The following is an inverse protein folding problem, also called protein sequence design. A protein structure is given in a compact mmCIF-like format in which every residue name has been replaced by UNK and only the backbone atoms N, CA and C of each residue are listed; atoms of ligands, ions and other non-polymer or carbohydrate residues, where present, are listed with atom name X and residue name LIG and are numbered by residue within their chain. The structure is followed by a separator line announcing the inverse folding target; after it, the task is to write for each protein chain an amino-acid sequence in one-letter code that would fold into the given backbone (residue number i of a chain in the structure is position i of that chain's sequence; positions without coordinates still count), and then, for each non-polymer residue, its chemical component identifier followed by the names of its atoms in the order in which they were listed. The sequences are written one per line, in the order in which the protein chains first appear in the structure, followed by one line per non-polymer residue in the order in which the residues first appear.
data_IF_215005204970
#
_entry.id   IF_215005204970
#
_cell.length_a   1.000
_cell.length_b   1.000
_cell.length_c   1.000
_cell.angle_alpha   90.00
_cell.angle_beta   90.00
_cell.angle_gamma   90.00
#
_symmetry.space_group_name_H-M   'P 1'
#
loop_
_entity.id
_entity.type
_entity.pdbx_description
1 polymer ?
#
# COMPACT_ATOMS: atom_id res chain seq x y z
N UNK A 1 17.27 5.22 -11.98
CA UNK A 1 16.17 4.65 -12.58
C UNK A 1 16.46 6.06 -13.72
N UNK A 2 16.28 5.55 -15.58
CA UNK A 2 15.98 6.88 -16.10
C UNK A 2 14.80 6.79 -16.63
N UNK A 3 13.99 7.99 -17.49
CA UNK A 3 12.90 8.08 -17.51
C UNK A 3 12.64 6.94 -18.70
N UNK A 4 13.35 6.67 -19.60
CA UNK A 4 13.47 5.43 -20.76
C UNK A 4 13.37 4.33 -20.16
N UNK A 5 13.82 4.16 -18.85
CA UNK A 5 13.43 2.66 -18.08
C UNK A 5 12.42 2.84 -17.49
N UNK A 6 11.61 3.76 -16.65
CA UNK A 6 10.67 3.57 -16.41
C UNK A 6 9.46 3.55 -17.30
N UNK A 7 9.23 4.27 -18.98
CA UNK A 7 8.18 4.20 -19.68
C UNK A 7 8.67 2.96 -20.41
N UNK A 8 9.31 2.26 -20.47
CA UNK A 8 9.92 0.91 -20.94
C UNK A 8 9.15 -0.36 -19.48
N UNK A 9 9.58 -0.15 -18.87
CA UNK A 9 9.35 -0.78 -17.49
C UNK A 9 7.38 -0.68 -17.47
N UNK A 10 6.67 -0.18 -17.63
CA UNK A 10 5.20 0.49 -17.46
C UNK A 10 4.56 -0.11 -18.67
N UNK A 11 5.32 0.15 -19.96
CA UNK A 11 4.51 -0.50 -20.95
C UNK A 11 4.65 -2.05 -21.00
N UNK A 12 5.55 -2.48 -20.42
CA UNK A 12 5.51 -3.82 -20.25
C UNK A 12 4.82 -4.54 -19.34
N UNK A 13 4.60 -4.18 -18.40
CA UNK A 13 3.96 -4.32 -17.24
C UNK A 13 2.22 -4.25 -18.15
N UNK A 14 2.09 -3.19 -18.73
CA UNK A 14 0.62 -2.71 -19.41
C UNK A 14 0.43 -4.01 -20.15
N UNK A 15 1.62 -4.40 -21.09
CA UNK A 15 1.77 -5.50 -22.21
C UNK A 15 1.16 -7.02 -21.69
N UNK A 16 1.71 -7.22 -20.71
CA UNK A 16 1.16 -8.36 -19.62
C UNK A 16 -0.23 -8.10 -18.84
N UNK A 17 -0.93 -7.18 -19.31
CA UNK A 17 -2.33 -7.24 -18.70
C UNK A 17 -2.50 -6.52 -17.82
N UNK A 18 -1.26 -5.74 -16.72
CA UNK A 18 -1.69 -5.00 -15.46
C UNK A 18 -2.51 -3.93 -15.92
N UNK A 19 -3.46 -3.77 -15.15
CA UNK A 19 -4.28 -2.92 -14.76
C UNK A 19 -4.75 -2.17 -13.29
N UNK A 20 -4.17 -2.70 -12.50
CA UNK A 20 -3.51 -2.21 -11.43
C UNK A 20 -2.38 -2.42 -10.66
N UNK A 21 -1.56 -1.47 -9.68
CA UNK A 21 -0.60 -2.02 -9.12
C UNK A 21 -0.51 -0.85 -7.87
N UNK A 22 0.30 -1.78 -6.87
CA UNK A 22 0.83 -1.45 -5.87
C UNK A 22 2.36 -0.65 -6.07
N UNK A 23 2.14 0.67 -5.41
CA UNK A 23 3.47 1.23 -5.66
C UNK A 23 4.24 1.43 -4.13
N UNK A 24 5.27 0.28 -3.99
CA UNK A 24 5.52 -0.02 -2.12
C UNK A 24 6.73 0.34 -2.50
N UNK A 25 7.48 1.13 -1.03
CA UNK A 25 6.80 0.74 0.34
C UNK A 25 7.38 2.62 0.35
N UNK A 26 6.61 3.70 -0.90
CA UNK A 26 7.20 5.28 -0.63
C UNK A 26 6.64 5.71 -1.67
N UNK A 27 6.13 7.15 -1.75
CA UNK A 27 5.83 7.95 -2.76
C UNK A 27 6.77 7.94 -4.35
N UNK A 28 6.49 7.63 -4.99
CA UNK A 28 6.79 7.42 -6.58
C UNK A 28 6.94 8.65 -6.83
N UNK A 29 7.66 8.61 -8.34
CA UNK A 29 7.89 10.08 -9.13
C UNK A 29 6.78 10.08 -9.84
N UNK A 30 6.26 11.27 -10.20
CA UNK A 30 5.59 11.90 -10.80
C UNK A 30 5.17 11.20 -12.46
N UNK A 31 6.24 10.79 -12.47
CA UNK A 31 6.24 10.12 -14.21
C UNK A 31 5.93 9.22 -14.60
N UNK A 32 6.35 7.83 -12.87
CA UNK A 32 5.23 6.87 -13.16
C UNK A 32 3.73 6.87 -12.71
N UNK A 33 3.26 7.93 -12.13
CA UNK A 33 1.92 8.34 -12.20
C UNK A 33 1.28 9.13 -13.56
N UNK A 34 2.29 9.59 -14.26
CA UNK A 34 1.87 9.99 -15.59
C UNK A 34 1.60 8.90 -16.51
N UNK A 35 2.64 7.99 -16.38
CA UNK A 35 2.52 6.69 -16.98
C UNK A 35 1.20 5.75 -16.77
N UNK A 36 0.85 5.95 -15.41
CA UNK A 36 -0.26 4.91 -15.12
C UNK A 36 -1.27 5.89 -15.47
N UNK A 37 -1.49 7.09 -15.52
CA UNK A 37 -2.80 8.14 -16.02
C UNK A 37 -2.53 7.30 -17.52
N UNK A 38 -1.81 7.73 -18.47
CA UNK A 38 -1.79 7.87 -19.73
C UNK A 38 -2.21 5.66 -20.25
N UNK A 39 -1.73 4.54 -19.63
CA UNK A 39 -1.95 3.69 -19.86
C UNK A 39 -3.02 3.19 -19.08
N UNK A 40 -3.66 3.54 -18.47
CA UNK A 40 -4.88 2.91 -17.56
C UNK A 40 -4.62 1.87 -16.72
N UNK A 41 -3.71 2.25 -15.85
CA UNK A 41 -3.16 1.63 -14.79
C UNK A 41 -3.61 1.94 -13.72
N UNK A 42 -4.29 1.55 -12.70
CA UNK A 42 -4.86 1.88 -11.26
C UNK A 42 -3.77 1.90 -10.46
N UNK A 43 -3.98 2.70 -9.30
CA UNK A 43 -2.81 2.79 -8.31
C UNK A 43 -2.71 2.93 -6.79
N UNK A 44 -2.32 2.11 -6.14
CA UNK A 44 -2.26 2.22 -4.76
C UNK A 44 -1.09 2.96 -4.16
N UNK A 45 -0.72 3.91 -3.74
CA UNK A 45 0.25 4.58 -3.21
C UNK A 45 0.23 4.88 -2.07
N UNK A 46 1.55 4.65 -1.37
CA UNK A 46 1.93 4.48 -0.32
C UNK A 46 3.09 5.21 0.71
N UNK A 47 2.91 5.73 1.78
CA UNK A 47 3.97 6.38 2.84
C UNK A 47 4.74 5.06 3.40
N UNK A 48 6.28 5.77 3.12
CA UNK A 48 7.09 4.48 4.10
C UNK A 48 6.40 3.99 5.27
N UNK A 49 5.95 3.69 6.21
CA UNK A 49 5.41 2.96 7.11
C UNK A 49 5.44 1.41 6.87
N UNK A 50 7.13 1.31 7.05
CA UNK A 50 6.91 -0.44 6.26
C UNK A 50 7.90 -1.12 7.84
N UNK A 51 6.59 -2.23 8.05
CA UNK A 51 7.03 -2.67 9.14
C UNK A 51 7.44 -2.22 10.76
N UNK A 52 7.27 -3.08 11.25
CA UNK A 52 8.18 -2.68 12.65
C UNK A 52 7.61 -1.73 14.03
N UNK A 53 6.07 -2.32 13.68
CA UNK A 53 5.36 -1.01 14.83
C UNK A 53 5.57 0.12 14.59
N UNK A 54 5.91 1.02 15.49
CA UNK A 54 5.32 2.72 15.66
C UNK A 54 6.79 3.25 16.30
N UNK A 55 7.32 4.15 15.28
CA UNK A 55 8.31 5.28 15.85
C UNK A 55 7.84 6.26 17.00
N UNK A 56 9.10 6.80 17.35
CA UNK A 56 8.87 7.77 18.25
C UNK A 56 8.23 8.96 17.83
N UNK A 57 8.11 10.46 18.35
CA UNK A 57 6.89 11.79 17.94
C UNK A 57 7.89 11.74 16.67
N UNK A 58 8.87 11.71 16.48
CA UNK A 58 9.92 12.38 15.21
C UNK A 58 9.12 11.36 13.81
N UNK A 59 8.88 10.03 14.30
CA UNK A 59 9.09 9.44 12.88
C UNK A 59 7.09 9.30 13.01
N UNK A 60 6.15 9.64 13.97
CA UNK A 60 5.34 10.48 13.16
C UNK A 60 5.74 11.47 12.91
N UNK A 61 5.79 12.41 13.36
CA UNK A 61 5.39 13.78 12.74
C UNK A 61 6.14 13.37 10.94
N UNK A 62 6.79 12.53 11.05
CA UNK A 62 7.27 12.37 9.04
C UNK A 62 6.52 11.71 8.57
N UNK A 63 5.98 10.51 9.22
CA UNK A 63 4.47 9.82 8.64
C UNK A 63 3.59 11.01 7.89
N UNK A 64 3.38 11.83 9.14
CA UNK A 64 2.17 13.04 8.69
C UNK A 64 2.76 13.41 7.36
N UNK A 65 3.65 14.12 7.61
CA UNK A 65 4.39 14.66 6.95
C UNK A 65 4.22 14.34 5.51
N UNK A 66 4.55 12.90 5.55
CA UNK A 66 4.73 12.46 4.27
C UNK A 66 3.23 12.23 3.23
N UNK A 67 2.44 11.32 4.22
CA UNK A 67 0.95 11.27 4.02
C UNK A 67 0.24 12.70 3.17
N UNK A 68 0.85 13.70 4.19
CA UNK A 68 -0.03 14.99 3.53
C UNK A 68 1.32 15.56 2.25
N UNK A 69 2.29 15.78 2.03
CA UNK A 69 2.64 16.10 0.93
C UNK A 69 2.65 15.02 -0.56
N UNK A 70 2.11 13.67 -0.19
CA UNK A 70 2.07 12.85 -1.04
C UNK A 70 0.25 13.11 -1.39
N UNK A 71 -0.57 13.12 -0.88
CA UNK A 71 -1.65 13.16 -1.08
C UNK A 71 -1.82 14.81 -1.83
N UNK A 72 -1.05 15.46 -1.29
CA UNK A 72 -1.13 17.17 -1.95
C UNK A 72 -0.64 17.09 -3.24
N UNK A 73 0.49 16.56 -3.64
CA UNK A 73 0.98 16.58 -5.39
C UNK A 73 0.34 15.50 -5.80
N UNK A 74 -0.13 14.01 -5.48
CA UNK A 74 -0.42 13.32 -6.41
C UNK A 74 -2.06 13.13 -6.23
N UNK A 75 -2.44 13.93 -5.98
CA UNK A 75 -4.21 14.04 -5.70
C UNK A 75 -4.69 13.87 -7.47
N UNK A 76 -4.28 15.30 -7.94
CA UNK A 76 -4.65 14.97 -9.48
C UNK A 76 -4.51 14.26 -10.35
N UNK A 77 -3.81 13.19 -10.02
CA UNK A 77 -3.51 11.92 -11.15
C UNK A 77 -4.85 11.05 -10.99
N UNK A 78 -5.84 10.44 -11.95
CA UNK A 78 -6.82 10.12 -11.86
C UNK A 78 -5.96 8.50 -11.76
N UNK A 79 -5.44 8.08 -12.34
CA UNK A 79 -4.44 6.59 -11.72
C UNK A 79 -4.86 6.36 -10.07
N UNK A 80 -4.62 7.45 -9.37
CA UNK A 80 -4.50 6.68 -7.93
C UNK A 80 -5.95 6.93 -7.45
N UNK A 81 -6.17 5.78 -6.89
CA UNK A 81 -7.40 5.18 -6.16
C UNK A 81 -7.06 4.88 -4.96
N UNK A 82 -5.95 4.63 -4.30
CA UNK A 82 -5.92 4.57 -2.74
C UNK A 82 -4.84 5.00 -2.34
N UNK A 83 -4.68 6.04 -0.90
CA UNK A 83 -3.81 5.92 -0.23
C UNK A 83 -3.50 4.86 0.64
N UNK A 84 -2.16 4.44 0.33
CA UNK A 84 -1.63 3.51 1.45
C UNK A 84 -0.47 4.23 2.66
N UNK A 85 -1.60 3.54 4.17
CA UNK A 85 -0.80 3.92 5.37
C UNK A 85 -0.06 3.34 5.96
N UNK A 86 0.53 2.04 5.55
CA UNK A 86 1.18 1.11 6.26
C UNK A 86 1.49 0.08 5.45
N UNK A 87 2.34 -0.98 6.00
CA UNK A 87 3.07 -2.12 5.58
C UNK A 87 3.65 -2.89 6.24
N UNK A 88 2.64 -3.86 6.85
CA UNK A 88 3.22 -5.20 7.63
C UNK A 88 3.86 -4.78 9.33
N UNK A 89 2.47 -3.52 9.42
CA UNK A 89 3.29 -2.32 10.79
C UNK A 89 2.70 -3.49 12.27
N UNK A 90 1.97 -5.00 12.12
CA UNK A 90 1.95 -6.14 12.78
C UNK A 90 3.61 -6.97 12.85
N UNK A 91 4.40 -6.89 12.36
CA UNK A 91 5.97 -7.28 12.68
C UNK A 91 6.88 -6.51 14.18
N UNK A 92 7.08 -7.51 14.54
CA UNK A 92 6.89 -6.71 15.95
C UNK A 92 8.92 -6.51 16.47
N UNK A 93 9.42 -6.38 15.37
CA UNK A 93 11.00 -6.81 15.66
C UNK A 93 11.96 -5.66 15.46
N UNK A 94 11.53 -4.36 14.30
CA UNK A 94 12.04 -3.28 14.07
C UNK A 94 12.08 -1.86 14.58
N UNK A 95 11.41 -2.38 15.70
CA UNK A 95 12.07 -0.95 17.28
C UNK A 95 11.76 -1.46 18.55
N UNK A 96 12.32 -1.39 19.52
CA UNK A 96 12.27 -1.86 20.85
C UNK A 96 10.88 -2.13 21.93
N UNK A 97 9.95 -1.76 21.50
CA UNK A 97 9.22 -1.40 21.98
C UNK A 97 7.63 -2.05 20.66
N UNK A 98 6.92 -2.85 20.77
CA UNK A 98 5.47 -3.14 19.79
C UNK A 98 4.17 -2.84 20.77
N UNK A 99 3.67 -2.00 20.66
CA UNK A 99 2.42 -1.50 21.39
C UNK A 99 1.31 -1.51 20.19
N UNK A 100 0.42 -2.63 20.11
CA UNK A 100 -0.83 -2.81 19.19
C UNK A 100 -1.74 -1.54 19.06
N UNK A 101 -1.90 -1.15 20.62
CA UNK A 101 -2.90 0.27 21.14
C UNK A 101 -2.39 1.33 20.35
N UNK A 102 -0.88 1.98 20.42
CA UNK A 102 -0.06 2.98 19.68
C UNK A 102 -0.27 2.98 18.19
N UNK A 103 -0.19 1.71 17.71
CA UNK A 103 -0.50 1.17 16.22
C UNK A 103 -1.37 1.35 15.76
N UNK A 104 -2.45 1.01 16.56
CA UNK A 104 -3.81 1.15 15.86
C UNK A 104 -4.68 2.70 16.36
N UNK A 105 -4.28 3.31 17.26
CA UNK A 105 -4.65 5.16 16.93
C UNK A 105 -3.42 5.81 16.24
N UNK A 106 -2.58 5.37 15.83
CA UNK A 106 -1.88 6.20 15.14
C UNK A 106 -2.22 6.05 13.15
N UNK A 107 -2.56 4.54 13.25
CA UNK A 107 -3.58 4.53 11.74
C UNK A 107 -4.81 5.18 11.63
N UNK A 108 -5.31 4.83 13.00
CA UNK A 108 -6.56 5.92 12.93
C UNK A 108 -6.60 7.47 12.74
N UNK A 109 -5.15 8.00 13.24
CA UNK A 109 -5.24 9.22 12.99
C UNK A 109 -4.73 9.59 11.63
N UNK A 110 -3.65 8.37 10.79
CA UNK A 110 -3.56 9.10 9.47
C UNK A 110 -4.59 8.82 8.23
N UNK A 111 -5.38 7.70 9.21
CA UNK A 111 -6.99 7.26 8.38
C UNK A 111 -7.36 8.73 8.07
N UNK A 112 -8.08 9.05 9.18
CA UNK A 112 -8.60 10.36 9.58
C UNK A 112 -8.31 11.77 8.81
N UNK A 113 -6.74 11.53 8.49
CA UNK A 113 -5.80 13.10 8.02
C UNK A 113 -5.82 12.45 7.00
N UNK A 114 -5.52 11.28 5.86
CA UNK A 114 -5.83 11.08 4.71
C UNK A 114 -7.60 11.54 4.20
N UNK A 115 -8.79 11.53 4.71
CA UNK A 115 -9.76 11.79 4.53
C UNK A 115 -10.27 12.91 4.34
N UNK A 116 -9.31 13.84 5.30
CA UNK A 116 -9.62 15.39 5.13
C UNK A 116 -8.72 16.08 4.13
N UNK A 117 -8.17 15.50 3.59
CA UNK A 117 -7.18 15.95 2.88
C UNK A 117 -8.04 15.49 0.87
N UNK A 118 -8.41 14.23 0.90
CA UNK A 118 -8.44 13.84 0.02
C UNK A 118 -10.11 13.04 0.38
N UNK A 119 -11.15 13.12 -0.01
CA UNK A 119 -12.51 12.45 0.82
C UNK A 119 -12.99 11.85 -0.13
N UNK A 120 -11.98 11.20 -1.68
CA UNK A 120 -12.92 10.89 -2.52
C UNK A 120 -12.02 9.56 -2.90
N UNK A 121 -11.08 9.21 -1.66
CA UNK A 121 -9.68 8.26 -2.16
C UNK A 121 -9.88 7.58 -1.35
N UNK A 122 -10.26 5.73 -1.63
CA UNK A 122 -9.75 5.02 0.15
C UNK A 122 -8.43 4.99 0.23
N UNK A 123 -8.24 4.57 1.40
CA UNK A 123 -7.11 4.56 2.65
C UNK A 123 -7.17 3.16 2.43
N UNK A 124 -5.78 2.32 2.59
CA UNK A 124 -5.57 1.03 2.51
C UNK A 124 -4.18 0.24 3.82
N UNK A 125 -4.09 -0.38 4.05
CA UNK A 125 -3.16 -1.12 4.53
C UNK A 125 -2.90 -2.73 4.32
N UNK A 126 -1.36 -3.02 3.54
CA UNK A 126 -1.35 -4.55 3.70
C UNK A 126 -0.74 -5.04 4.64
N UNK A 127 -2.03 -5.93 5.15
CA UNK A 127 -1.21 -6.76 6.65
C UNK A 127 -1.47 -5.67 7.63
N UNK A 128 -1.41 -6.26 8.98
CA UNK A 128 -1.67 -5.75 10.04
C UNK A 128 -2.78 -5.89 10.55
N UNK A 129 -3.46 -7.18 10.69
CA UNK A 129 -4.73 -7.51 10.98
C UNK A 129 -5.55 -6.52 12.28
N UNK A 130 -5.20 -6.52 12.96
CA UNK A 130 -5.59 -5.69 13.91
C UNK A 130 -6.04 -4.15 13.56
N UNK A 131 -5.54 -3.91 12.61
CA UNK A 131 -6.22 -2.53 12.16
C UNK A 131 -7.33 -2.12 10.84
N UNK A 132 -7.77 -4.00 10.65
CA UNK A 132 -8.65 -4.12 9.58
C UNK A 132 -9.69 -3.33 9.36
N UNK A 133 -10.41 -3.12 10.76
CA UNK A 133 -11.34 -2.23 10.82
C UNK A 133 -11.25 -0.48 10.74
N UNK A 134 -9.85 -0.13 10.65
CA UNK A 134 -9.76 1.06 10.61
C UNK A 134 -9.75 1.90 9.46
N UNK A 135 -9.22 0.94 8.38
CA UNK A 135 -8.96 1.58 6.69
C UNK A 135 -9.83 1.14 6.49
N UNK A 136 -10.22 1.66 5.02
CA UNK A 136 -11.42 1.19 3.99
C UNK A 136 -11.43 -0.06 3.54
N UNK A 137 -10.22 -0.09 2.92
CA UNK A 137 -9.69 -1.67 2.37
C UNK A 137 -8.54 -2.56 3.46
N UNK A 138 -8.77 -3.73 3.18
CA UNK A 138 -7.50 -4.15 3.53
C UNK A 138 -7.15 -5.64 3.00
N UNK A 139 -5.82 -5.65 2.97
CA UNK A 139 -5.28 -6.30 2.02
C UNK A 139 -4.46 -7.37 3.02
N UNK A 140 -4.59 -8.99 2.90
CA UNK A 140 -3.72 -9.72 3.78
C UNK A 140 -2.55 -10.31 2.37
N UNK A 141 -1.58 -10.83 3.41
CA UNK A 141 -0.45 -11.46 2.85
C UNK A 141 -0.24 -12.91 2.84
N UNK A 142 -0.73 -13.39 1.08
CA UNK A 142 -1.24 -14.55 0.78
C UNK A 142 0.30 -15.07 0.25
N UNK A 143 0.89 -15.63 0.95
CA UNK A 143 2.32 -16.42 -0.05
C UNK A 143 2.11 -17.69 -0.39
N UNK A 144 1.26 -17.82 -0.96
CA UNK A 144 0.73 -18.95 -1.54
C UNK A 144 2.04 -19.36 -2.96
N UNK A 145 2.61 -20.39 -2.87
CA UNK A 145 3.72 -20.84 -3.91
C UNK A 145 5.15 -20.03 -3.70
N UNK A 146 5.17 -18.96 -2.64
CA UNK A 146 5.72 -18.09 -2.06
C UNK A 146 7.16 -18.40 -1.26
N UNK A 147 6.22 -18.08 0.28
CA UNK A 147 7.00 -18.77 1.54
C UNK A 147 6.31 -19.62 2.01
N UNK A 148 5.13 -20.59 1.44
CA UNK A 148 4.42 -21.55 2.24
C UNK A 148 3.25 -22.03 0.88
N UNK A 149 3.06 -22.96 0.54
CA UNK A 149 2.18 -23.73 -0.21
C UNK A 149 2.78 -24.18 -1.45
N UNK A 150 1.78 -24.02 -2.56
CA UNK A 150 2.12 -24.03 -3.52
C UNK A 150 1.16 -23.04 -4.37
N UNK A 151 1.41 -22.72 -5.40
CA UNK A 151 0.28 -21.63 -6.16
C UNK A 151 -0.74 -22.05 -6.75
N UNK A 152 -1.32 -23.56 -6.44
CA UNK A 152 -2.62 -23.50 -6.69
C UNK A 152 -3.06 -23.54 -5.67
N UNK A 153 -3.00 -23.05 -4.14
CA UNK A 153 -3.27 -23.22 -2.81
C UNK A 153 -3.83 -21.45 -2.93
N UNK A 154 -3.32 -20.73 -3.78
CA UNK A 154 -3.97 -19.45 -3.98
C UNK A 154 -5.29 -19.08 -3.89
N UNK A 155 -5.75 -19.30 -4.56
CA UNK A 155 -7.58 -19.60 -5.09
C UNK A 155 -8.21 -19.97 -3.62
N UNK A 156 -7.96 -20.75 -2.60
CA UNK A 156 -8.62 -20.98 -1.58
C UNK A 156 -7.85 -20.42 -0.25
N UNK A 157 -6.50 -20.00 -0.19
CA UNK A 157 -6.03 -19.12 0.92
C UNK A 157 -7.09 -17.47 0.33
N UNK A 158 -7.11 -16.91 -0.72
CA UNK A 158 -7.43 -15.93 -1.38
C UNK A 158 -9.77 -16.07 -0.51
N UNK A 159 -10.08 -16.61 -0.75
CA UNK A 159 -11.42 -17.28 -0.63
C UNK A 159 -11.76 -16.97 1.01
N UNK A 160 -10.56 -17.57 1.61
CA UNK A 160 -10.80 -17.42 3.00
C UNK A 160 -10.45 -16.65 3.98
N UNK A 161 -9.72 -15.51 2.89
CA UNK A 161 -9.39 -14.44 3.78
C UNK A 161 -10.28 -13.34 3.36
N UNK A 162 -10.75 -12.73 2.20
CA UNK A 162 -12.15 -12.76 2.18
C UNK A 162 -13.25 -12.74 3.20
N UNK A 163 -13.31 -13.62 3.22
CA UNK A 163 -14.19 -14.08 4.60
C UNK A 163 -13.79 -13.35 5.95
N UNK A 164 -12.78 -12.54 6.33
CA UNK A 164 -12.43 -12.41 7.20
C UNK A 164 -12.60 -10.83 7.38
N UNK A 165 -12.72 -10.26 6.29
CA UNK A 165 -12.68 -9.08 6.70
C UNK A 165 -14.27 -8.20 5.14
N UNK A 166 -14.46 -7.17 5.76
CA UNK A 166 -15.48 -6.20 5.10
C UNK A 166 -14.89 -6.01 3.86
N UNK A 167 -14.31 -5.62 3.33
CA UNK A 167 -13.54 -4.71 2.18
C UNK A 167 -12.35 -5.59 1.72
N UNK A 168 -12.26 -5.96 1.00
CA UNK A 168 -11.15 -7.35 0.71
C UNK A 168 -10.55 -6.37 -0.71
N UNK A 169 -8.70 -6.45 -0.88
CA UNK A 169 -8.44 -5.95 -1.86
C UNK A 169 -7.19 -7.12 -1.49
N UNK A 170 -7.14 -7.98 -2.55
CA UNK A 170 -5.80 -8.78 -2.11
C UNK A 170 -4.69 -8.28 -3.20
N UNK A 171 -3.42 -7.57 -2.83
CA UNK A 171 -2.39 -7.06 -4.10
C UNK A 171 -1.03 -8.07 -3.02
N UNK A 172 -1.39 -9.20 -4.19
CA UNK A 172 0.68 -9.70 -3.32
C UNK A 172 1.58 -8.74 -4.50
N UNK A 173 2.31 -9.21 -3.20
CA UNK A 173 3.96 -8.31 -3.56
C UNK A 173 4.18 -7.85 -4.72
N UNK A 174 4.35 -6.78 -5.47
CA UNK A 174 4.71 -5.98 -6.76
C UNK A 174 5.86 -7.00 -7.12
N UNK A 175 5.71 -7.39 -7.94
CA UNK A 175 6.98 -7.41 -9.29
C UNK A 175 8.05 -6.39 -9.14
N UNK A 176 7.99 -5.57 -8.67
CA UNK A 176 8.87 -3.78 -8.36
C UNK A 176 10.36 -4.39 -7.90
N UNK A 177 10.80 -5.24 -7.64
CA UNK A 177 12.02 -5.95 -8.01
C UNK A 177 12.79 -7.14 -8.65
N UNK A 178 12.45 -6.78 -10.16
CA UNK A 178 13.19 -7.09 -10.81
C UNK A 178 14.68 -6.07 -11.41
N UNK A 179 15.31 -6.22 -10.87
CA UNK A 179 17.11 -6.19 -11.15
C UNK A 179 17.53 -6.67 -11.36
#
# INVERSE_FOLDING_TARGET
MTEDMMRREMRMMKDMGVNFIRLGHYQQSEIILDLCDELGILVWEEIPWCRGGLGGDVYKKQARRMLANMIVQHHNHPAVIIWGLGNENDWPNDFNTFDKSAIRAFMKELHDMAHRLDDTRMTAIRRCEFCNDIVDVYSPSIWAGWYRGVFTDYKSISEQEMQKVKHFLHVELSLIHIS
#
